data_IF_138716865651
#
_entry.id   IF_138716865651
#
_cell.length_a   1.000
_cell.length_b   1.000
_cell.length_c   1.000
_cell.angle_alpha   90.00
_cell.angle_beta   90.00
_cell.angle_gamma   90.00
#
_symmetry.space_group_name_H-M   'P 1'
#
loop_
_entity.id
_entity.type
_entity.pdbx_description
1 polymer ?
#
# COMPACT_ATOMS: atom_id res chain seq x y z
N UNK A 1 -27.88 16.67 -8.96
CA UNK A 1 -26.66 15.59 -8.26
C UNK A 1 -25.35 16.37 -8.25
N UNK A 2 -24.30 16.21 -6.99
CA UNK A 2 -23.09 16.65 -7.36
C UNK A 2 -22.49 15.35 -7.87
N UNK A 3 -21.79 15.55 -8.68
CA UNK A 3 -20.51 14.81 -9.44
C UNK A 3 -19.61 14.25 -8.51
N UNK A 4 -19.29 13.07 -7.84
CA UNK A 4 -18.52 12.62 -7.45
C UNK A 4 -16.65 12.80 -7.80
N UNK A 5 -15.90 13.09 -6.72
CA UNK A 5 -14.34 13.25 -7.20
C UNK A 5 -13.91 12.38 -8.33
N UNK A 6 -14.15 11.33 -8.39
CA UNK A 6 -13.46 10.33 -9.59
C UNK A 6 -14.14 10.92 -10.80
N UNK A 7 -15.48 10.90 -10.80
CA UNK A 7 -16.40 11.34 -11.73
C UNK A 7 -16.05 12.87 -12.59
N UNK A 8 -15.75 13.89 -11.35
CA UNK A 8 -15.35 15.02 -11.94
C UNK A 8 -13.93 15.20 -12.37
N UNK A 9 -13.21 14.46 -11.94
CA UNK A 9 -11.93 14.14 -12.85
C UNK A 9 -11.23 13.42 -13.87
N UNK A 10 -12.46 12.73 -14.53
CA UNK A 10 -12.39 11.29 -14.89
C UNK A 10 -11.02 10.40 -14.87
N UNK A 11 -11.44 9.85 -13.42
CA UNK A 11 -10.03 9.14 -13.11
C UNK A 11 -9.79 7.64 -13.26
N UNK A 12 -10.90 6.87 -13.69
CA UNK A 12 -11.31 5.76 -14.01
C UNK A 12 -11.60 5.45 -15.36
N UNK A 13 -11.18 4.45 -16.22
CA UNK A 13 -11.51 4.06 -17.58
C UNK A 13 -13.03 3.19 -17.31
N UNK A 14 -13.38 2.96 -18.30
CA UNK A 14 -14.80 2.03 -18.45
C UNK A 14 -14.55 0.47 -17.56
N UNK A 15 -13.43 -0.16 -17.86
CA UNK A 15 -13.51 -1.78 -17.09
C UNK A 15 -13.21 -1.10 -15.22
N UNK A 16 -12.45 -0.21 -15.26
CA UNK A 16 -12.73 0.41 -13.55
C UNK A 16 -14.10 1.02 -13.09
N UNK A 17 -14.89 0.93 -14.08
CA UNK A 17 -16.07 1.62 -13.55
C UNK A 17 -16.86 0.75 -13.23
N UNK A 18 -16.97 -0.17 -14.90
CA UNK A 18 -17.71 -1.66 -14.69
C UNK A 18 -17.39 -2.66 -13.52
N UNK A 19 -16.37 -2.63 -12.73
CA UNK A 19 -15.60 -3.50 -11.70
C UNK A 19 -16.00 -2.77 -10.46
N UNK A 20 -15.77 -1.53 -10.15
CA UNK A 20 -16.71 -0.54 -9.33
C UNK A 20 -17.95 -1.16 -9.00
N UNK A 21 -18.43 -0.85 -10.04
CA UNK A 21 -20.48 -1.44 -9.89
C UNK A 21 -20.63 -2.88 -9.61
N UNK A 22 -19.39 -3.63 -9.62
CA UNK A 22 -19.35 -5.11 -9.32
C UNK A 22 -18.83 -6.01 -8.12
N UNK A 23 -18.31 -5.02 -7.13
CA UNK A 23 -17.47 -4.82 -5.98
C UNK A 23 -19.09 -4.92 -5.25
N UNK A 24 -19.42 -4.15 -4.91
CA UNK A 24 -20.86 -4.02 -4.01
C UNK A 24 -21.37 -5.16 -3.89
N UNK A 25 -21.86 -6.20 -5.19
CA UNK A 25 -21.99 -7.38 -5.37
C UNK A 25 -21.37 -8.56 -4.21
N UNK A 26 -20.15 -8.74 -4.92
CA UNK A 26 -18.75 -9.37 -4.32
C UNK A 26 -18.31 -9.27 -2.86
N UNK A 27 -18.69 -8.15 -2.32
CA UNK A 27 -18.56 -7.60 -0.62
C UNK A 27 -19.42 -8.42 -0.08
N UNK A 28 -20.66 -8.57 -0.34
CA UNK A 28 -21.48 -8.76 0.56
C UNK A 28 -21.67 -10.21 -0.12
N UNK A 29 -21.30 -11.07 -1.33
CA UNK A 29 -21.62 -12.50 -1.47
C UNK A 29 -20.10 -13.29 -0.36
N UNK A 30 -18.74 -12.95 -0.18
CA UNK A 30 -18.13 -12.91 0.37
C UNK A 30 -17.72 -12.80 1.69
N UNK A 31 -18.90 -12.27 2.42
CA UNK A 31 -19.40 -11.62 3.73
C UNK A 31 -17.51 -10.88 3.74
N UNK A 32 -17.44 -10.08 2.92
CA UNK A 32 -16.42 -8.97 3.43
C UNK A 32 -17.03 -7.99 4.49
N UNK A 33 -16.24 -7.64 5.61
CA UNK A 33 -16.80 -6.53 6.57
C UNK A 33 -15.69 -5.23 6.47
N UNK A 34 -14.48 -5.29 6.31
CA UNK A 34 -13.31 -3.99 6.15
C UNK A 34 -12.63 -4.26 4.88
N UNK A 35 -12.33 -3.20 4.62
CA UNK A 35 -11.45 -2.97 3.37
C UNK A 35 -10.00 -2.13 4.06
N UNK A 36 -8.93 -2.66 3.51
CA UNK A 36 -7.86 -1.96 3.61
C UNK A 36 -7.65 -0.92 2.41
N UNK A 37 -7.41 0.44 2.35
CA UNK A 37 -6.93 0.94 0.78
C UNK A 37 -5.39 1.66 1.44
N UNK A 38 -5.23 0.88 0.20
CA UNK A 38 -3.46 0.57 0.42
C UNK A 38 -3.04 1.82 -0.37
N UNK A 39 -2.13 2.72 -0.34
CA UNK A 39 -1.04 3.01 -1.15
C UNK A 39 0.93 2.93 -0.72
N UNK A 40 1.85 3.45 -1.81
CA UNK A 40 3.40 3.19 -1.53
C UNK A 40 3.53 4.23 -0.73
N UNK A 41 4.20 4.28 -0.12
CA UNK A 41 4.89 5.43 0.40
C UNK A 41 6.24 5.99 -0.65
N UNK A 42 7.26 6.63 -0.35
CA UNK A 42 8.31 6.98 -0.71
C UNK A 42 9.68 6.01 -0.78
N UNK A 43 9.20 5.08 0.16
CA UNK A 43 10.18 4.15 0.37
C UNK A 43 9.73 3.05 0.17
N UNK A 44 8.92 2.83 -0.85
CA UNK A 44 8.41 1.78 -1.20
C UNK A 44 7.23 0.81 -0.56
N UNK A 45 6.96 0.98 1.03
CA UNK A 45 6.33 0.68 2.28
C UNK A 45 5.14 0.57 1.87
N UNK A 46 4.30 -0.65 1.87
CA UNK A 46 3.00 -0.54 1.94
C UNK A 46 1.97 0.19 3.21
N UNK A 47 1.49 1.60 3.13
CA UNK A 47 0.72 1.95 3.86
C UNK A 47 -0.81 1.70 3.65
N UNK A 48 -1.26 1.69 4.22
CA UNK A 48 -2.82 1.36 4.48
C UNK A 48 -3.60 2.29 5.67
N UNK A 49 -5.08 2.62 5.18
CA UNK A 49 -6.40 2.73 5.98
C UNK A 49 -7.25 1.41 6.22
N UNK A 50 -7.79 1.00 6.64
CA UNK A 50 -8.61 -0.02 7.25
C UNK A 50 -10.37 0.83 8.36
N UNK A 51 -11.08 0.64 6.41
CA UNK A 51 -11.88 1.30 6.59
C UNK A 51 -13.68 0.14 6.17
N UNK A 52 -14.35 0.63 7.19
CA UNK A 52 -16.04 -0.30 6.38
C UNK A 52 -16.37 -0.24 5.14
N UNK A 53 -16.92 -1.21 4.91
CA UNK A 53 -18.23 -1.23 3.60
C UNK A 53 -18.56 -0.21 2.97
N UNK A 54 -19.21 0.03 4.13
CA UNK A 54 -20.10 1.83 3.80
C UNK A 54 -19.22 2.97 3.24
N UNK A 55 -17.93 3.27 4.11
CA UNK A 55 -17.28 4.14 4.14
C UNK A 55 -16.24 3.98 2.51
N UNK A 56 -15.85 2.68 2.54
CA UNK A 56 -15.14 1.83 1.05
C UNK A 56 -16.24 2.34 -0.36
N UNK A 57 -17.60 1.62 -0.16
CA UNK A 57 -18.39 2.20 -1.07
C UNK A 57 -18.56 3.79 -1.71
N UNK A 58 -18.18 4.83 -0.53
CA UNK A 58 -18.43 5.45 -0.76
C UNK A 58 -17.34 6.41 -1.39
N UNK A 59 -16.03 5.58 -1.07
CA UNK A 59 -14.79 5.94 -1.77
C UNK A 59 -14.63 5.58 -2.80
N UNK A 60 -15.30 4.62 -3.72
CA UNK A 60 -15.32 4.83 -5.04
C UNK A 60 -16.33 6.03 -5.72
N UNK A 61 -16.38 7.06 -4.78
CA UNK A 61 -17.33 7.67 -5.39
C UNK A 61 -16.47 9.22 -5.47
N UNK A 62 -15.91 9.18 -4.38
CA UNK A 62 -15.59 10.33 -3.64
C UNK A 62 -13.63 10.66 -2.97
N UNK A 63 -13.32 9.09 -3.44
CA UNK A 63 -12.02 8.89 -3.03
C UNK A 63 -12.16 9.05 -1.56
N UNK A 64 -11.06 8.96 -0.91
CA UNK A 64 -10.25 8.58 0.53
C UNK A 64 -9.66 10.01 0.97
N UNK A 65 -9.91 10.76 2.11
CA UNK A 65 -8.43 11.65 2.75
C UNK A 65 -7.57 10.93 2.98
N UNK A 66 -6.23 11.28 2.59
CA UNK A 66 -4.95 11.03 3.72
C UNK A 66 -4.35 12.01 4.00
N UNK A 67 -3.39 12.37 4.90
CA UNK A 67 -3.01 13.06 4.74
C UNK A 67 -1.42 12.98 4.23
N UNK A 68 -0.63 14.11 3.64
CA UNK A 68 0.23 13.89 2.36
C UNK A 68 1.74 13.34 3.88
N UNK A 69 1.63 13.45 4.86
CA UNK A 69 2.33 13.26 6.10
C UNK A 69 3.21 12.09 5.27
N UNK A 70 2.64 10.79 5.31
CA UNK A 70 3.29 9.51 4.83
C UNK A 70 4.17 9.54 3.70
N UNK A 71 4.51 10.46 3.07
CA UNK A 71 5.19 10.66 1.67
C UNK A 71 6.32 11.79 2.21
N UNK A 72 6.68 11.96 3.17
CA UNK A 72 7.41 13.07 4.13
C UNK A 72 8.34 12.80 4.93
N UNK A 73 8.15 11.52 5.36
CA UNK A 73 8.55 10.85 6.48
C UNK A 73 9.87 10.39 5.69
N UNK A 74 10.96 9.96 6.56
CA UNK A 74 12.44 9.51 6.25
C UNK A 74 11.82 7.69 6.75
N UNK A 75 12.93 6.48 6.29
CA UNK A 75 12.64 5.10 6.63
C UNK A 75 12.02 5.52 8.02
N UNK A 76 12.85 6.12 9.27
CA UNK A 76 12.61 5.87 10.49
C UNK A 76 11.26 6.29 11.50
N UNK A 77 10.18 7.28 10.27
CA UNK A 77 8.84 7.82 10.43
C UNK A 77 9.31 8.94 11.18
N UNK A 78 10.49 9.57 10.79
CA UNK A 78 10.96 10.82 11.02
C UNK A 78 10.36 11.74 10.05
N UNK A 79 9.95 13.16 10.38
CA UNK A 79 9.28 14.27 9.47
C UNK A 79 10.92 14.80 8.83
N UNK A 80 10.99 14.91 7.47
CA UNK A 80 12.28 15.23 6.67
C UNK A 80 11.87 17.10 6.47
N UNK A 81 10.23 17.61 6.72
CA UNK A 81 10.71 18.63 6.01
C UNK A 81 9.17 19.50 6.91
N UNK A 82 9.62 21.04 7.38
CA UNK A 82 8.87 21.48 8.38
C UNK A 82 7.54 21.84 7.00
N UNK A 83 6.26 21.12 7.22
CA UNK A 83 5.43 22.06 6.56
C UNK A 83 4.62 23.13 6.91
N UNK A 84 4.36 23.79 7.97
CA UNK A 84 3.91 24.74 8.90
C UNK A 84 4.58 25.73 8.82
N UNK A 85 5.52 25.86 8.26
CA UNK A 85 6.09 27.64 8.23
C UNK A 85 6.03 27.88 6.59
N UNK A 86 6.01 29.45 6.35
CA UNK A 86 6.60 29.67 5.20
C UNK A 86 7.08 29.18 4.85
N UNK A 87 7.10 28.71 3.33
CA UNK A 87 8.00 28.27 2.18
C UNK A 87 8.27 26.73 2.64
N UNK A 88 7.73 26.12 3.59
CA UNK A 88 7.46 25.16 3.83
C UNK A 88 7.58 23.77 2.47
N UNK A 89 7.31 22.55 3.25
CA UNK A 89 6.90 21.92 1.93
C UNK A 89 7.75 21.43 0.49
N UNK A 90 9.09 21.69 1.06
CA UNK A 90 9.83 21.32 0.34
C UNK A 90 9.88 22.07 -1.34
N UNK A 91 9.73 24.00 -0.23
CA UNK A 91 9.24 24.54 -1.67
C UNK A 91 8.27 24.37 -2.78
N UNK A 92 7.73 23.09 -2.44
CA UNK A 92 6.44 23.07 -3.46
C UNK A 92 4.63 24.09 -2.49
N UNK A 93 4.29 24.73 -3.05
CA UNK A 93 3.48 25.55 -2.46
C UNK A 93 2.15 24.74 -2.45
N UNK A 94 1.82 23.72 -3.11
CA UNK A 94 0.81 22.28 -2.82
C UNK A 94 0.99 21.52 -2.02
N UNK A 95 2.59 21.85 -1.33
CA UNK A 95 2.75 20.82 0.31
C UNK A 95 2.44 21.67 1.25
N UNK A 96 2.45 23.18 1.11
CA UNK A 96 2.62 23.76 2.32
C UNK A 96 1.75 23.44 3.24
N UNK A 97 1.71 23.60 4.59
CA UNK A 97 0.93 22.86 5.57
C UNK A 97 0.55 21.83 5.83
N UNK A 98 1.00 20.85 4.94
CA UNK A 98 0.77 19.13 4.81
C UNK A 98 -0.89 19.15 4.75
N UNK A 99 -1.32 19.51 3.58
CA UNK A 99 -2.59 19.03 2.76
C UNK A 99 -2.75 17.63 3.06
N UNK A 100 -4.03 17.34 2.57
CA UNK A 100 -4.49 15.82 2.49
C UNK A 100 -4.27 16.23 1.09
N UNK A 101 -4.40 14.26 0.81
CA UNK A 101 -4.29 13.77 -0.87
C UNK A 101 -5.63 13.36 -1.02
N UNK A 102 -6.46 12.83 -1.98
CA UNK A 102 -7.26 12.08 -2.25
C UNK A 102 -6.96 10.80 -2.24
N UNK A 103 -7.15 9.87 -2.00
CA UNK A 103 -6.68 8.56 -2.72
C UNK A 103 -7.89 8.02 -3.53
N UNK A 104 -7.77 7.24 -4.49
CA UNK A 104 -8.75 6.91 -5.21
C UNK A 104 -8.39 5.27 -5.44
N UNK A 105 -9.51 4.39 -4.83
CA UNK A 105 -9.17 3.22 -5.35
C UNK A 105 -9.19 2.62 -6.46
N UNK A 106 -8.10 1.74 -6.73
CA UNK A 106 -7.89 0.71 -8.12
C UNK A 106 -9.10 0.02 -8.29
N UNK A 107 -10.27 -0.03 -8.45
CA UNK A 107 -11.05 -1.92 -8.29
C UNK A 107 -10.34 -2.83 -9.05
N UNK A 108 -9.86 -2.64 -10.28
CA UNK A 108 -8.81 -4.07 -10.94
C UNK A 108 -8.21 -4.31 -9.83
N UNK A 109 -7.68 -3.87 -8.47
CA UNK A 109 -6.46 -4.30 -7.68
C UNK A 109 -7.29 -4.82 -6.71
N UNK A 110 -8.54 -4.78 -6.68
CA UNK A 110 -9.44 -5.66 -5.32
C UNK A 110 -9.27 -6.94 -5.51
N UNK A 111 -8.83 -7.40 -3.98
CA UNK A 111 -8.33 -9.05 -3.68
C UNK A 111 -8.57 -9.37 -2.01
N UNK A 112 -9.18 -10.26 -1.79
CA UNK A 112 -9.56 -10.57 -0.41
C UNK A 112 -8.33 -11.18 -0.17
N UNK A 113 -7.80 -11.22 1.75
CA UNK A 113 -6.65 -11.80 1.93
C UNK A 113 -6.58 -13.00 2.87
N UNK A 114 -6.44 -14.54 2.35
CA UNK A 114 -6.18 -15.37 2.87
C UNK A 114 -6.10 -15.92 4.07
N UNK A 115 -5.02 -15.04 4.95
CA UNK A 115 -4.60 -14.81 6.37
C UNK A 115 -5.65 -13.78 7.18
N UNK A 116 -6.54 -13.61 6.86
CA UNK A 116 -7.28 -12.38 7.38
C UNK A 116 -8.96 -12.24 6.77
N UNK A 117 -9.76 -13.43 7.15
CA UNK A 117 -11.17 -14.10 6.77
C UNK A 117 -12.00 -12.52 7.33
N UNK A 118 -12.74 -11.98 5.68
CA UNK A 118 -13.35 -10.87 6.01
C UNK A 118 -13.24 -9.46 5.71
N UNK A 119 -11.46 -9.56 5.58
CA UNK A 119 -10.81 -8.82 5.15
C UNK A 119 -10.83 -8.23 3.53
N UNK A 120 -10.94 -7.36 2.38
CA UNK A 120 -10.67 -6.95 1.59
C UNK A 120 -9.43 -6.13 1.46
N UNK A 121 -9.27 -5.87 0.20
CA UNK A 121 -7.64 -5.19 0.02
C UNK A 121 -7.88 -4.77 -1.14
N UNK A 122 -7.16 -3.27 -1.54
CA UNK A 122 -7.06 -2.49 -2.56
C UNK A 122 -6.00 -1.41 -2.94
N UNK A 123 -5.41 -1.49 -3.68
CA UNK A 123 -4.08 -0.57 -3.78
C UNK A 123 -4.98 0.59 -4.49
N UNK A 124 -4.80 1.97 -4.23
CA UNK A 124 -5.15 2.96 -4.48
C UNK A 124 -4.26 4.20 -5.07
N UNK A 125 -4.64 5.14 -6.23
CA UNK A 125 -3.83 5.81 -6.61
C UNK A 125 -4.24 7.32 -6.09
N UNK A 126 -3.18 8.10 -5.16
CA UNK A 126 -3.37 9.65 -4.93
C UNK A 126 -3.30 10.28 -5.83
N UNK A 127 -4.01 11.56 -5.59
CA UNK A 127 -4.42 12.73 -5.99
C UNK A 127 -4.34 14.02 -4.97
N UNK A 128 -4.13 15.14 -5.88
CA UNK A 128 -4.26 16.13 -5.11
C UNK A 128 -6.00 17.16 -5.49
N UNK A 129 -6.43 17.26 -4.49
CA UNK A 129 -8.02 18.10 -4.43
C UNK A 129 -8.61 18.64 -5.73
N UNK A 130 -7.57 19.11 -6.77
CA UNK A 130 -7.81 19.32 -7.75
C UNK A 130 -8.20 18.18 -9.16
N UNK A 131 -7.30 17.05 -8.69
CA UNK A 131 -7.48 15.86 -9.19
C UNK A 131 -6.11 15.49 -10.23
N UNK A 132 -5.18 17.29 -9.88
CA UNK A 132 -3.82 16.58 -10.08
C UNK A 132 -3.07 14.89 -9.93
N UNK A 133 -2.53 14.08 -10.31
CA UNK A 133 -1.77 13.04 -10.02
C UNK A 133 -0.60 13.67 -8.77
N UNK A 134 -0.29 12.93 -7.99
CA UNK A 134 0.24 13.54 -6.27
C UNK A 134 1.76 12.74 -7.55
N UNK A 135 2.55 14.20 -7.30
CA UNK A 135 4.08 13.83 -7.78
C UNK A 135 5.02 12.81 -7.24
N UNK A 136 4.99 12.64 -5.91
CA UNK A 136 5.58 11.75 -5.30
C UNK A 136 5.20 10.32 -5.37
N UNK A 137 4.21 9.87 -5.94
CA UNK A 137 3.78 8.19 -6.20
C UNK A 137 4.24 7.66 -7.14
N UNK A 138 4.93 6.47 -6.36
CA UNK A 138 5.41 5.70 -7.61
C UNK A 138 4.61 4.98 -8.43
N UNK A 139 3.00 4.98 -7.63
CA UNK A 139 2.50 4.07 -8.80
C UNK A 139 1.98 4.63 -10.04
N UNK A 140 2.06 6.12 -9.79
CA UNK A 140 1.71 7.33 -11.34
C UNK A 140 2.60 7.23 -12.30
N UNK A 141 4.33 6.80 -11.48
CA UNK A 141 5.44 6.98 -11.79
C UNK A 141 5.00 5.84 -12.97
N UNK A 142 5.39 4.89 -12.45
CA UNK A 142 4.80 3.31 -12.95
C UNK A 142 4.69 3.17 -14.41
N UNK A 143 2.75 3.74 -14.53
CA UNK A 143 1.59 4.05 -14.83
C UNK A 143 1.91 4.46 -16.20
N UNK A 144 2.46 5.94 -16.00
CA UNK A 144 2.95 6.78 -17.12
C UNK A 144 4.25 6.28 -18.17
N UNK A 145 5.10 5.64 -17.13
CA UNK A 145 6.07 4.88 -18.39
C UNK A 145 5.67 3.52 -18.88
N UNK A 146 4.71 2.86 -18.29
CA UNK A 146 3.92 1.51 -19.34
C UNK A 146 3.49 2.49 -20.20
N UNK A 147 2.41 3.05 -20.28
CA UNK A 147 1.81 3.84 -21.06
C UNK A 147 2.80 4.37 -22.28
N UNK A 148 3.89 4.88 -21.75
CA UNK A 148 5.14 5.71 -22.97
C UNK A 148 5.64 4.15 -23.57
N UNK A 149 5.81 3.36 -22.97
CA UNK A 149 6.17 2.17 -23.48
C UNK A 149 5.14 1.04 -24.61
N UNK A 150 3.75 1.66 -24.65
CA UNK A 150 2.84 1.31 -25.14
C UNK A 150 2.95 1.98 -25.90
N UNK A 151 3.11 3.07 -26.25
CA UNK A 151 2.82 3.88 -27.30
C UNK A 151 3.99 3.75 -28.44
N UNK A 152 5.14 3.26 -28.24
CA UNK A 152 6.15 3.12 -28.87
C UNK A 152 6.42 1.05 -29.23
N UNK A 153 5.07 0.50 -29.12
CA UNK A 153 4.93 -0.47 -29.11
C UNK A 153 5.87 -1.99 -28.69
N UNK A 154 6.53 -0.86 -27.18
CA UNK A 154 7.11 -1.88 -26.28
C UNK A 154 6.25 -2.37 -24.89
N UNK A 155 6.34 -4.17 -25.15
CA UNK A 155 5.66 -4.28 -23.86
C UNK A 155 6.86 -4.87 -22.85
N UNK A 156 6.48 -4.52 -21.64
CA UNK A 156 7.33 -4.43 -20.28
C UNK A 156 7.04 -6.00 -19.94
N UNK A 157 7.71 -6.58 -19.44
CA UNK A 157 7.86 -8.14 -18.71
C UNK A 157 8.34 -7.64 -17.08
N UNK A 158 7.99 -8.19 -16.27
CA UNK A 158 8.72 -7.88 -15.36
C UNK A 158 8.45 -9.41 -13.91
N UNK A 159 9.55 -9.76 -13.61
CA UNK A 159 9.44 -11.00 -12.97
C UNK A 159 9.81 -10.21 -11.53
N UNK A 160 9.52 -11.09 -10.21
CA UNK A 160 9.39 -10.46 -8.81
C UNK A 160 10.56 -11.56 -7.90
N UNK A 161 11.96 -11.15 -8.00
CA UNK A 161 12.77 -12.01 -7.11
C UNK A 161 12.89 -11.72 -5.41
N UNK A 162 12.38 -12.45 -4.50
CA UNK A 162 11.97 -12.47 -3.32
C UNK A 162 13.17 -12.87 -1.96
N UNK A 163 13.89 -12.33 -1.88
CA UNK A 163 15.20 -13.13 -1.12
C UNK A 163 14.86 -12.93 0.61
N UNK A 164 14.69 -13.76 1.34
CA UNK A 164 14.73 -13.09 2.62
C UNK A 164 15.13 -14.57 4.23
N UNK A 165 14.86 -14.05 5.27
CA UNK A 165 15.42 -15.39 5.96
C UNK A 165 14.22 -15.82 6.94
N UNK A 166 13.91 -16.74 7.39
CA UNK A 166 13.30 -17.11 8.36
C UNK A 166 13.68 -16.70 9.72
N UNK A 167 13.15 -16.18 10.73
CA UNK A 167 13.61 -16.11 12.17
C UNK A 167 12.22 -16.54 12.97
N UNK A 168 12.84 -16.74 14.27
CA UNK A 168 11.95 -17.48 14.71
C UNK A 168 11.46 -15.98 16.33
N UNK A 169 10.56 -15.45 16.81
CA UNK A 169 10.08 -14.86 17.57
C UNK A 169 10.30 -15.16 19.10
N UNK A 170 11.34 -15.02 19.77
CA UNK A 170 11.87 -15.30 21.07
C UNK A 170 11.49 -14.72 22.29
N UNK A 171 10.80 -13.36 22.26
CA UNK A 171 10.55 -12.48 22.74
C UNK A 171 8.94 -12.34 22.79
N UNK A 172 8.33 -12.96 23.73
CA UNK A 172 6.51 -12.95 24.03
C UNK A 172 5.98 -11.99 23.89
N UNK A 173 6.59 -10.86 24.98
CA UNK A 173 5.89 -9.34 24.61
C UNK A 173 6.84 -8.58 24.60
N UNK A 174 6.18 -7.95 23.66
CA UNK A 174 6.51 -6.08 23.42
C UNK A 174 6.76 -5.15 24.79
N UNK A 175 7.61 -4.87 25.17
CA UNK A 175 7.99 -3.33 26.10
C UNK A 175 8.06 -2.47 25.21
N UNK A 176 8.26 -1.68 26.53
CA UNK A 176 8.15 0.42 25.89
C UNK A 176 9.85 1.08 25.15
N UNK A 177 10.35 -0.44 25.64
CA UNK A 177 11.78 -0.48 24.85
C UNK A 177 11.77 -0.61 23.60
N UNK A 178 10.65 -1.72 22.70
CA UNK A 178 10.06 -1.87 21.29
C UNK A 178 9.62 -0.46 20.43
N UNK A 179 8.85 0.34 21.49
CA UNK A 179 8.41 1.25 20.76
C UNK A 179 9.13 2.29 20.53
N UNK A 180 9.28 2.48 19.11
CA UNK A 180 9.81 3.76 18.59
C UNK A 180 9.29 5.53 19.01
N UNK A 181 10.18 6.24 18.53
CA UNK A 181 9.26 7.55 18.90
C UNK A 181 9.79 7.90 17.07
N UNK A 182 8.80 9.13 16.16
CA UNK A 182 9.21 9.50 15.11
C UNK A 182 10.73 10.38 15.08
N UNK A 183 11.37 9.09 13.91
CA UNK A 183 12.91 9.19 13.86
C UNK A 183 13.90 8.58 14.63
N UNK A 184 13.48 7.66 15.39
CA UNK A 184 14.42 6.79 16.37
C UNK A 184 13.33 5.45 16.67
N UNK A 185 13.88 4.56 16.45
CA UNK A 185 13.39 3.14 16.03
C UNK A 185 13.58 2.49 17.42
N UNK A 186 12.54 2.05 17.71
CA UNK A 186 12.50 0.81 18.89
C UNK A 186 13.58 -0.27 18.78
N UNK A 187 14.05 -0.92 19.97
CA UNK A 187 14.70 -2.16 20.17
C UNK A 187 14.43 -2.74 18.95
N UNK A 188 14.60 -4.01 18.13
CA UNK A 188 14.28 -4.62 17.76
C UNK A 188 13.83 -5.64 18.85
N UNK A 189 12.75 -6.47 17.76
CA UNK A 189 12.35 -7.92 18.62
C UNK A 189 13.42 -8.99 18.62
N UNK A 190 13.55 -9.42 19.92
CA UNK A 190 14.85 -10.60 20.16
C UNK A 190 14.29 -11.67 19.02
N UNK A 191 14.72 -12.23 18.45
CA UNK A 191 14.36 -13.44 18.08
C UNK A 191 16.00 -14.26 17.36
N UNK A 192 15.49 -15.60 17.29
CA UNK A 192 16.60 -16.26 16.16
C UNK A 192 16.68 -17.06 15.25
N UNK A 193 17.97 -17.62 14.66
CA UNK A 193 17.54 -17.87 13.18
C UNK A 193 16.64 -19.53 12.86
N UNK A 194 16.42 -19.63 12.46
CA UNK A 194 15.41 -21.21 12.12
C UNK A 194 16.67 -21.79 11.44
N UNK A 195 17.37 -21.58 10.45
CA UNK A 195 18.26 -21.90 9.65
C UNK A 195 19.55 -21.50 10.31
N UNK A 196 21.21 -22.54 10.21
CA UNK A 196 22.53 -22.14 11.02
C UNK A 196 23.03 -21.78 9.84
N UNK A 197 22.94 -20.27 9.75
CA UNK A 197 24.04 -19.12 9.31
C UNK A 197 23.74 -19.01 7.65
N UNK A 198 24.68 -18.80 6.70
CA UNK A 198 24.51 -18.76 5.24
C UNK A 198 24.09 -19.79 4.40
N UNK A 199 23.35 -20.11 4.29
CA UNK A 199 22.55 -21.60 3.50
C UNK A 199 22.28 -21.51 2.25
N UNK A 200 22.72 -20.26 1.05
CA UNK A 200 22.58 -20.32 -0.25
C UNK A 200 22.26 -21.40 -1.34
N UNK A 201 21.27 -21.79 -1.43
CA UNK A 201 20.90 -23.44 -2.05
C UNK A 201 20.91 -24.41 -1.79
N UNK A 202 21.13 -24.06 -0.18
CA UNK A 202 21.56 -25.56 0.70
C UNK A 202 20.36 -26.26 1.14
N UNK A 203 19.53 -27.12 0.47
CA UNK A 203 18.69 -28.04 0.35
C UNK A 203 17.82 -28.50 1.69
N UNK A 204 18.74 -28.67 2.73
CA UNK A 204 18.50 -29.07 3.91
C UNK A 204 17.28 -28.35 4.27
N UNK A 205 17.95 -26.93 4.37
CA UNK A 205 16.91 -25.92 5.03
C UNK A 205 15.44 -25.95 4.15
N UNK A 206 15.36 -26.20 3.25
CA UNK A 206 13.89 -26.19 2.69
C UNK A 206 13.22 -27.47 3.63
N UNK A 207 13.77 -28.77 4.66
CA UNK A 207 13.05 -29.60 5.30
C UNK A 207 12.53 -28.71 6.22
N UNK A 208 13.45 -27.47 6.73
CA UNK A 208 13.15 -27.33 8.13
C UNK A 208 11.91 -26.14 7.87
N UNK A 209 12.05 -25.31 6.76
CA UNK A 209 10.91 -24.23 6.30
C UNK A 209 9.67 -25.01 5.63
N UNK A 210 10.02 -26.44 5.69
CA UNK A 210 8.87 -26.71 4.49
C UNK A 210 7.17 -26.33 5.03
N UNK A 211 7.35 -26.24 6.47
CA UNK A 211 5.48 -26.17 6.80
C UNK A 211 4.81 -24.47 5.93
N UNK A 212 5.93 -23.67 6.39
CA UNK A 212 5.88 -22.15 5.96
C UNK A 212 5.68 -22.07 4.80
N UNK A 213 6.68 -22.52 3.72
CA UNK A 213 6.72 -23.01 2.26
C UNK A 213 5.80 -23.32 1.51
N UNK A 214 4.59 -24.11 2.30
CA UNK A 214 4.12 -25.12 1.36
C UNK A 214 2.47 -23.90 1.88
N UNK A 215 2.62 -23.16 2.98
CA UNK A 215 1.65 -22.08 3.68
C UNK A 215 1.91 -21.09 2.53
N UNK A 216 3.08 -20.96 2.13
CA UNK A 216 3.18 -19.36 1.40
C UNK A 216 2.58 -20.03 0.00
N UNK A 217 2.78 -21.17 -0.31
CA UNK A 217 2.52 -21.86 -1.99
C UNK A 217 0.71 -21.44 -1.97
N UNK A 218 0.28 -21.82 -0.65
CA UNK A 218 -1.58 -21.71 -1.02
C UNK A 218 -2.14 -20.80 -1.09
N UNK A 219 -1.29 -19.53 -0.98
CA UNK A 219 -1.22 -18.32 -0.54
C UNK A 219 -0.96 -17.56 -2.03
N UNK A 220 -0.31 -17.80 -2.74
CA UNK A 220 -0.01 -16.96 -4.10
C UNK A 220 -0.54 -17.55 -5.44
N UNK A 221 -1.24 -19.26 -4.91
CA UNK A 221 -2.26 -19.43 -5.75
C UNK A 221 -4.02 -18.92 -5.98
#
# INVERSE_FOLDING_TARGET
MVCGFIERHDLWDDEQKARATDLGQQLKAENIRLIRLAWSDSHGSSRAKEVSVPVFLKSLTEGYNINVATFTLDATGGRVFQSFIHGGGMGLEEMTGSPNLTIVPDPLTFRTLPWAPGLGWILCNEYFDDGTPFHFSSRHLLNRKISRFRDRNINLIVGLEVEWYLRRIEQEHLTSGNSGVPGLRGRPVATSSVEPGYSYHLESNFDMMQPILSELAETYQ
#
